data_IF_628913836706
#
_entry.id   IF_628913836706
#
_cell.length_a   1.000
_cell.length_b   1.000
_cell.length_c   1.000
_cell.angle_alpha   90.00
_cell.angle_beta   90.00
_cell.angle_gamma   90.00
#
_symmetry.space_group_name_H-M   'P 1'
#
loop_
_entity.id
_entity.type
_entity.pdbx_description
1 polymer ?
#
# COMPACT_ATOMS: atom_id res chain seq x y z
N UNK A 1 1.60 -11.88 2.73
CA UNK A 1 1.51 -12.82 1.03
C UNK A 1 2.86 -14.26 1.74
N UNK A 2 4.09 -13.59 2.04
CA UNK A 2 5.46 -14.38 2.24
C UNK A 2 5.38 -14.69 3.52
N UNK A 3 4.73 -13.28 4.57
CA UNK A 3 5.41 -13.23 6.33
C UNK A 3 3.57 -13.73 6.41
N UNK A 4 2.80 -14.51 5.49
CA UNK A 4 1.26 -14.42 6.16
C UNK A 4 1.03 -15.41 7.76
N UNK A 5 2.02 -16.14 7.48
CA UNK A 5 1.81 -16.84 8.81
C UNK A 5 2.83 -16.43 9.76
N UNK A 6 3.66 -15.37 9.92
CA UNK A 6 4.50 -15.26 10.75
C UNK A 6 3.66 -14.24 12.56
N UNK A 7 3.53 -14.55 13.11
CA UNK A 7 3.00 -14.10 14.46
C UNK A 7 3.03 -12.67 14.32
N UNK A 8 4.05 -11.81 13.84
CA UNK A 8 4.70 -11.17 14.16
C UNK A 8 4.57 -9.43 12.98
N UNK A 9 3.98 -9.97 12.22
CA UNK A 9 3.59 -9.62 10.79
C UNK A 9 2.14 -8.81 11.10
N UNK A 10 2.41 -7.83 10.41
CA UNK A 10 0.85 -7.19 9.64
C UNK A 10 0.99 -6.81 8.83
N UNK A 11 -0.29 -6.99 7.81
CA UNK A 11 -0.20 -6.84 6.17
C UNK A 11 -0.95 -5.17 5.72
N UNK A 12 -0.64 -4.07 5.28
CA UNK A 12 -1.17 -3.22 5.11
C UNK A 12 -1.21 -3.02 3.69
N UNK A 13 -1.92 -2.46 3.20
CA UNK A 13 -2.12 -2.34 1.34
C UNK A 13 -3.11 -0.75 1.40
N UNK A 14 -1.87 0.39 0.55
CA UNK A 14 -2.21 1.97 0.89
C UNK A 14 -2.91 1.69 -0.44
N UNK A 15 -4.01 2.63 -0.93
CA UNK A 15 -4.08 2.70 -1.84
C UNK A 15 -4.96 4.69 -1.88
N UNK A 16 -4.77 5.08 -3.00
CA UNK A 16 -5.48 6.12 -3.37
C UNK A 16 -6.02 6.80 -4.73
N UNK A 17 -6.84 7.44 -5.05
CA UNK A 17 -7.29 7.60 -6.48
C UNK A 17 -5.71 7.97 -7.25
N UNK A 18 -6.31 8.23 -8.62
CA UNK A 18 -5.23 8.17 -9.12
C UNK A 18 -4.32 8.88 -9.24
N UNK A 19 -5.16 10.45 -9.76
CA UNK A 19 -5.07 12.16 -9.88
C UNK A 19 -4.51 12.38 -8.78
N UNK A 20 -4.27 11.83 -7.36
CA UNK A 20 -3.90 12.06 -6.23
C UNK A 20 -2.27 11.28 -6.29
N UNK A 21 -2.07 9.96 -6.96
CA UNK A 21 -0.92 9.56 -6.91
C UNK A 21 -0.32 10.33 -7.76
N UNK A 22 -0.84 10.48 -9.39
CA UNK A 22 0.10 11.75 -10.48
C UNK A 22 0.78 12.62 -9.42
N UNK A 23 -0.83 13.64 -9.07
CA UNK A 23 -0.01 14.62 -8.03
C UNK A 23 1.59 14.85 -7.10
N UNK A 24 1.40 13.33 -6.65
CA UNK A 24 2.72 13.11 -5.64
C UNK A 24 4.20 12.40 -6.34
N UNK A 25 3.19 12.04 -7.37
CA UNK A 25 4.94 11.21 -8.86
C UNK A 25 5.59 12.83 -9.35
N UNK A 26 4.28 13.04 -10.09
CA UNK A 26 4.75 15.29 -10.42
C UNK A 26 6.16 15.83 -9.18
N UNK A 27 5.17 15.93 -8.03
CA UNK A 27 5.84 16.64 -6.92
C UNK A 27 6.86 15.93 -6.39
N UNK A 28 7.45 14.67 -6.80
CA UNK A 28 8.86 14.06 -5.90
C UNK A 28 9.51 13.90 -7.56
N UNK A 29 9.12 13.46 -8.34
CA UNK A 29 9.87 13.56 -9.65
C UNK A 29 10.05 14.81 -10.93
N UNK A 30 9.01 15.49 -10.41
CA UNK A 30 9.97 16.42 -11.09
C UNK A 30 8.80 16.21 -12.56
N UNK A 31 7.76 15.23 -12.65
CA UNK A 31 7.17 14.82 -13.90
C UNK A 31 6.51 15.76 -14.59
N UNK A 32 5.78 15.66 -15.83
CA UNK A 32 4.75 16.05 -16.51
C UNK A 32 3.38 14.74 -15.75
N UNK A 33 2.03 15.52 -16.29
CA UNK A 33 0.98 14.64 -15.92
C UNK A 33 0.87 13.21 -16.53
N UNK A 34 1.54 13.29 -18.45
CA UNK A 34 1.92 11.80 -18.79
C UNK A 34 2.63 11.32 -18.54
N UNK A 35 3.89 11.70 -17.94
CA UNK A 35 5.63 10.91 -17.48
C UNK A 35 4.67 10.08 -16.15
N UNK A 36 4.31 11.26 -15.39
CA UNK A 36 3.55 10.42 -14.10
C UNK A 36 2.54 9.50 -14.37
N UNK A 37 1.82 9.48 -15.15
CA UNK A 37 0.87 8.02 -14.78
C UNK A 37 1.40 7.16 -15.99
N UNK A 38 2.41 7.10 -16.98
CA UNK A 38 2.95 5.99 -17.49
C UNK A 38 3.48 5.22 -16.43
N UNK A 39 4.39 6.75 -15.77
CA UNK A 39 4.85 5.65 -14.67
C UNK A 39 4.41 4.72 -13.28
N UNK A 40 3.46 5.60 -13.31
CA UNK A 40 2.44 4.52 -11.78
C UNK A 40 1.99 3.82 -12.64
N UNK A 41 1.54 3.65 -14.02
CA UNK A 41 0.92 2.32 -14.81
C UNK A 41 2.12 1.40 -14.78
N UNK A 42 3.24 1.71 -15.14
CA UNK A 42 4.26 0.60 -15.08
C UNK A 42 4.70 0.03 -13.90
N UNK A 43 4.66 0.94 -12.70
CA UNK A 43 5.19 0.51 -11.82
C UNK A 43 3.89 -0.45 -11.02
N UNK A 44 2.16 -0.07 -11.26
CA UNK A 44 1.46 -1.01 -11.05
C UNK A 44 1.29 -2.79 -11.73
N UNK A 45 2.18 -2.31 -12.72
CA UNK A 45 1.84 -3.56 -13.90
C UNK A 45 3.17 -4.63 -13.48
N UNK A 46 4.43 -4.03 -13.27
CA UNK A 46 5.09 -4.52 -12.63
C UNK A 46 5.18 -5.18 -11.28
N UNK A 47 4.14 -4.99 -10.58
CA UNK A 47 4.21 -5.34 -9.01
C UNK A 47 2.70 -6.21 -9.39
N UNK A 48 1.54 -6.36 -10.04
CA UNK A 48 0.49 -7.52 -10.36
C UNK A 48 1.45 -8.08 -11.01
N UNK A 49 2.01 -8.45 -12.02
CA UNK A 49 2.81 -9.18 -12.58
C UNK A 49 3.72 -10.36 -11.46
N UNK A 50 4.72 -9.54 -10.77
CA UNK A 50 5.55 -10.23 -9.45
C UNK A 50 4.84 -11.25 -8.60
N UNK A 51 3.71 -10.55 -8.25
CA UNK A 51 3.00 -10.97 -7.39
C UNK A 51 1.94 -12.41 -7.69
N UNK A 52 1.36 -12.18 -9.38
CA UNK A 52 0.95 -12.75 -10.28
C UNK A 52 2.14 -13.97 -10.20
N UNK A 53 3.26 -14.00 -10.95
CA UNK A 53 4.11 -14.97 -11.09
C UNK A 53 4.82 -15.86 -9.59
N UNK A 54 4.65 -15.01 -8.60
CA UNK A 54 5.87 -15.56 -7.40
C UNK A 54 5.12 -16.25 -6.42
N UNK A 55 3.73 -15.91 -6.32
CA UNK A 55 3.00 -16.44 -5.46
C UNK A 55 1.53 -16.66 -6.07
N UNK A 56 1.18 -16.84 -7.30
CA UNK A 56 -0.35 -16.88 -8.04
C UNK A 56 -1.47 -16.37 -7.21
N UNK A 57 -1.49 -15.02 -6.99
CA UNK A 57 -2.50 -14.73 -6.55
C UNK A 57 -2.43 -12.85 -7.13
N UNK A 58 -3.62 -12.50 -6.85
CA UNK A 58 -4.15 -11.39 -7.53
C UNK A 58 -3.69 -9.97 -6.25
N UNK A 59 -2.81 -9.57 -6.74
CA UNK A 59 -2.70 -8.16 -5.75
C UNK A 59 -3.66 -7.09 -5.16
N UNK A 60 -4.83 -7.01 -6.40
CA UNK A 60 -5.86 -6.37 -5.38
C UNK A 60 -6.98 -7.46 -4.98
N UNK A 61 -6.88 -8.27 -4.90
CA UNK A 61 -7.64 -9.23 -3.65
C UNK A 61 -7.27 -8.48 -1.93
N UNK A 62 -8.47 -7.95 -1.42
CA UNK A 62 -8.54 -7.31 -0.54
C UNK A 62 -7.93 -8.41 0.78
N UNK A 63 -8.46 -9.58 0.43
CA UNK A 63 -8.48 -10.90 1.86
C UNK A 63 -6.85 -11.43 1.76
N UNK A 64 -6.08 -10.38 0.71
CA UNK A 64 -4.35 -11.09 1.08
C UNK A 64 -3.92 -9.87 2.19
N UNK A 65 -4.82 -8.94 2.42
CA UNK A 65 -4.48 -8.23 3.74
C UNK A 65 -5.05 -8.06 4.86
N UNK A 66 -4.43 -7.29 6.15
CA UNK A 66 -5.05 -7.18 7.32
C UNK A 66 -5.77 -6.37 7.46
N UNK A 67 -5.45 -5.16 6.97
CA UNK A 67 -5.97 -3.14 6.31
C UNK A 67 -5.75 -3.19 4.99
N UNK A 68 -6.72 -2.53 4.29
CA UNK A 68 -6.67 -1.73 3.26
C UNK A 68 -6.76 -0.37 3.63
N UNK A 69 -6.00 0.54 3.16
CA UNK A 69 -6.55 1.92 3.94
C UNK A 69 -6.31 2.89 2.47
N UNK A 70 -7.25 3.59 2.07
CA UNK A 70 -7.62 4.87 1.20
C UNK A 70 -7.18 5.99 1.78
N UNK A 71 -5.79 6.79 1.29
CA UNK A 71 -5.61 7.81 2.04
C UNK A 71 -6.16 9.17 1.39
N UNK A 72 -6.82 8.72 0.63
CA UNK A 72 -7.70 10.09 0.14
C UNK A 72 -8.62 11.48 0.81
N UNK A 73 -8.52 11.06 2.04
CA UNK A 73 -9.38 11.93 3.19
C UNK A 73 -8.33 11.60 4.54
N UNK A 74 -7.32 11.42 4.19
CA UNK A 74 -6.53 11.00 5.28
C UNK A 74 -5.17 11.60 5.18
N UNK A 75 -4.68 12.82 6.06
CA UNK A 75 -3.19 13.30 6.19
C UNK A 75 -2.98 11.84 6.06
N UNK A 76 -1.18 12.37 6.00
CA UNK A 76 0.24 11.54 6.85
C UNK A 76 0.13 11.21 8.41
N UNK A 77 -0.40 11.66 8.78
CA UNK A 77 -0.33 11.72 10.47
C UNK A 77 -2.26 10.85 11.18
N UNK A 78 -2.71 11.32 10.03
CA UNK A 78 -3.91 10.73 10.14
C UNK A 78 -3.90 8.94 10.04
N UNK A 79 -3.55 8.86 8.58
CA UNK A 79 -3.04 7.42 8.48
C UNK A 79 -2.11 6.86 9.40
N UNK A 80 -0.95 7.22 9.61
CA UNK A 80 0.52 6.67 10.53
C UNK A 80 -1.10 6.36 12.28
N UNK A 81 -1.23 7.30 12.40
CA UNK A 81 -2.11 6.82 13.86
C UNK A 81 -3.11 5.88 13.67
N UNK A 82 -3.82 5.36 13.08
CA UNK A 82 -4.93 4.43 12.48
C UNK A 82 -4.35 3.53 12.54
N UNK A 83 -3.08 2.95 11.94
CA UNK A 83 -2.21 2.40 11.58
C UNK A 83 -1.08 1.72 13.10
N UNK A 84 -0.81 2.77 13.61
CA UNK A 84 -0.29 2.10 14.81
C UNK A 84 -1.33 2.01 15.61
N UNK A 85 -2.59 2.34 15.63
CA UNK A 85 -4.08 1.91 16.77
C UNK A 85 -3.72 0.83 16.61
N UNK A 86 -4.19 -0.14 15.22
CA UNK A 86 -4.36 -1.31 14.54
C UNK A 86 -3.05 -2.28 15.04
N UNK A 87 -1.50 -2.17 14.62
CA UNK A 87 -0.90 -2.64 14.87
C UNK A 87 -0.27 -2.93 16.35
N UNK A 88 -0.50 -2.01 17.44
CA UNK A 88 -0.16 -1.87 18.60
C UNK A 88 -1.06 -2.79 19.67
N UNK A 89 -2.30 -2.96 19.12
CA UNK A 89 -3.68 -3.97 19.51
C UNK A 89 -3.37 -5.14 18.81
N UNK A 90 -3.05 -5.14 17.81
CA UNK A 90 -3.01 -6.66 17.44
C UNK A 90 -1.47 -7.42 17.69
N UNK A 91 -0.57 -6.73 17.98
CA UNK A 91 0.86 -6.81 17.97
C UNK A 91 1.32 -6.84 19.32
N UNK A 92 0.08 -6.82 20.84
CA UNK A 92 0.75 -6.17 21.67
C UNK A 92 1.65 -6.36 22.40
N UNK A 93 2.09 -7.97 22.00
CA UNK A 93 3.60 -8.71 22.55
C UNK A 93 4.21 -7.75 22.41
N UNK A 94 4.91 -7.41 21.34
CA UNK A 94 5.93 -6.31 20.81
C UNK A 94 6.07 -5.09 21.12
N UNK A 95 4.95 -4.80 21.90
CA UNK A 95 5.13 -2.94 22.06
C UNK A 95 4.84 -2.80 23.30
N UNK A 96 5.72 -3.46 24.75
CA UNK A 96 5.91 -3.23 25.82
C UNK A 96 6.79 -2.40 26.49
#
# INVERSE_FOLDING_TARGET
>A
MITRNLENTYHIRIIAPLKRRIEQVQSYFNFSEDEAKKFIEKEEEKRREYVKHYFHKDIDDPALYDIVINTERHSLEETAQILACAITKKLKKYFK
#
